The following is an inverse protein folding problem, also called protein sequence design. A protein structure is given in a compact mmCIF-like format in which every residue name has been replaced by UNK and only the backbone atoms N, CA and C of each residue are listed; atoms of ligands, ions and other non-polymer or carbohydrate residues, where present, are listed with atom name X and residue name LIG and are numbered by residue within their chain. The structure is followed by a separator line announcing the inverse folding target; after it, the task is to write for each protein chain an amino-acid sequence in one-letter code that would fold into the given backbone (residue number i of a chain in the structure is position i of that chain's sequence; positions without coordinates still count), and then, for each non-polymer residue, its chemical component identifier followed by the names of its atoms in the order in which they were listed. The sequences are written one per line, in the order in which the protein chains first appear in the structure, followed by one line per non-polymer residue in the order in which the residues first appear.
data_IF_084954723495
#
_entry.id   IF_084954723495
#
_cell.length_a   1.000
_cell.length_b   1.000
_cell.length_c   1.000
_cell.angle_alpha   90.00
_cell.angle_beta   90.00
_cell.angle_gamma   90.00
#
_symmetry.space_group_name_H-M   'P 1'
#
loop_
_entity.id
_entity.type
_entity.pdbx_description
1 polymer ?
#
# COMPACT_ATOMS: atom_id res chain seq x y z
N UNK A 1 -14.52 -13.67 -14.99
CA UNK A 1 -13.97 -11.80 -14.18
C UNK A 1 -13.42 -12.70 -13.13
N UNK A 2 -12.49 -13.22 -13.16
CA UNK A 2 -11.59 -14.36 -11.94
C UNK A 2 -11.08 -13.75 -10.67
N UNK A 3 -10.66 -12.60 -10.76
CA UNK A 3 -10.30 -11.98 -9.04
C UNK A 3 -10.36 -11.00 -8.44
N UNK A 4 -11.99 -10.97 -7.60
CA UNK A 4 -11.87 -9.70 -7.30
C UNK A 4 -11.28 -8.56 -6.27
N UNK A 5 -10.38 -9.24 -6.13
CA UNK A 5 -9.12 -8.25 -5.01
C UNK A 5 -8.39 -7.73 -6.28
N UNK A 6 -7.92 -8.66 -7.34
CA UNK A 6 -7.26 -7.87 -8.57
C UNK A 6 -7.46 -6.68 -8.54
N UNK A 7 -9.08 -6.26 -9.14
CA UNK A 7 -9.69 -5.55 -9.42
C UNK A 7 -9.57 -4.55 -8.51
N UNK A 8 -10.04 -4.91 -6.96
CA UNK A 8 -10.30 -4.02 -6.20
C UNK A 8 -8.69 -3.16 -5.91
N UNK A 9 -8.09 -4.16 -5.71
CA UNK A 9 -6.53 -3.32 -5.90
C UNK A 9 -6.46 -2.40 -7.17
N UNK A 10 -6.30 -2.75 -7.93
CA UNK A 10 -6.22 -2.02 -9.71
C UNK A 10 -6.60 -0.29 -9.49
N UNK A 11 -8.37 -0.76 -8.94
CA UNK A 11 -9.14 0.72 -8.69
C UNK A 11 -8.45 1.16 -7.80
N UNK A 12 -8.39 1.29 -6.77
CA UNK A 12 -7.77 1.60 -5.19
C UNK A 12 -6.60 2.27 -5.79
N UNK A 13 -5.67 1.36 -6.59
CA UNK A 13 -4.35 2.17 -6.94
C UNK A 13 -4.29 3.39 -7.91
N UNK A 14 -5.29 3.26 -9.07
CA UNK A 14 -6.19 4.40 -9.91
C UNK A 14 -6.31 5.25 -9.22
N UNK A 15 -7.73 4.78 -8.10
CA UNK A 15 -8.43 6.21 -6.93
C UNK A 15 -7.21 7.33 -6.65
N UNK A 16 -5.67 6.18 -6.16
CA UNK A 16 -5.13 6.76 -5.67
C UNK A 16 -4.36 8.20 -6.36
N UNK A 17 -3.70 7.28 -7.75
CA UNK A 17 -3.14 7.97 -8.63
C UNK A 17 -4.43 9.49 -8.88
N UNK A 18 -5.36 9.61 -8.71
CA UNK A 18 -6.50 10.42 -9.59
C UNK A 18 -6.60 11.13 -8.25
N UNK A 19 -6.28 10.31 -7.04
CA UNK A 19 -6.65 11.58 -5.77
C UNK A 19 -5.36 12.13 -5.46
N UNK A 20 -4.24 12.02 -5.75
CA UNK A 20 -3.13 12.78 -5.88
C UNK A 20 -2.83 14.16 -6.70
N UNK A 21 -3.31 13.31 -7.60
CA UNK A 21 -3.36 14.44 -9.21
C UNK A 21 -4.69 15.67 -8.90
N UNK A 22 -5.69 15.22 -8.58
CA UNK A 22 -6.58 16.55 -7.71
C UNK A 22 -6.38 17.59 -6.39
N UNK A 23 -5.44 16.47 -5.20
CA UNK A 23 -4.72 17.90 -4.92
C UNK A 23 -3.74 18.37 -5.18
N UNK A 24 -2.86 18.51 -6.62
CA UNK A 24 -2.18 19.46 -6.58
C UNK A 24 -2.90 20.45 -7.75
N UNK A 25 -3.76 20.18 -8.11
CA UNK A 25 -4.61 20.94 -9.46
C UNK A 25 -5.86 22.06 -8.25
N UNK A 26 -6.10 21.63 -7.03
CA UNK A 26 -7.07 22.33 -6.17
C UNK A 26 -6.62 22.00 -4.49
N UNK A 27 -6.12 23.42 -4.39
CA UNK A 27 -5.75 23.60 -3.22
C UNK A 27 -6.91 23.24 -2.07
N UNK A 28 -7.88 24.03 -2.36
CA UNK A 28 -8.88 23.43 -1.88
C UNK A 28 -9.90 22.56 -2.12
N UNK A 29 -9.08 21.19 -2.39
CA UNK A 29 -9.47 20.00 -2.82
C UNK A 29 -10.25 18.83 -1.52
N UNK A 30 -11.75 18.31 -1.76
CA UNK A 30 -12.63 17.77 -1.43
C UNK A 30 -12.01 16.78 -0.67
N UNK A 31 -12.68 16.38 0.75
CA UNK A 31 -12.56 15.27 1.50
C UNK A 31 -12.60 14.11 0.57
N UNK A 32 -13.43 13.93 -0.62
CA UNK A 32 -12.79 12.99 -1.63
C UNK A 32 -11.72 13.01 -1.93
N UNK A 33 -10.99 13.49 -2.56
CA UNK A 33 -9.58 13.43 -3.10
C UNK A 33 -8.27 13.31 -2.24
N UNK A 34 -9.02 13.05 -1.28
CA UNK A 34 -7.84 12.80 0.05
C UNK A 34 -8.56 11.21 0.38
N UNK A 35 -9.96 10.70 0.46
CA UNK A 35 -10.18 9.78 0.60
C UNK A 35 -9.88 8.54 -0.74
N UNK A 36 -9.53 9.15 -2.15
CA UNK A 36 -8.84 8.24 -2.94
C UNK A 36 -7.71 8.02 -3.01
N UNK A 37 -6.78 9.29 -2.49
CA UNK A 37 -5.54 9.57 -2.19
C UNK A 37 -5.22 8.33 -0.79
N UNK A 38 -6.00 8.15 -0.03
CA UNK A 38 -5.96 7.16 1.03
C UNK A 38 -6.05 5.51 0.64
N UNK A 39 -7.19 5.65 0.12
CA UNK A 39 -7.29 4.11 -0.65
C UNK A 39 -6.26 3.75 -1.69
N UNK A 40 -5.25 4.58 -2.25
CA UNK A 40 -3.57 4.33 -3.17
C UNK A 40 -3.01 3.98 -2.73
N UNK A 41 -3.18 4.83 -1.03
CA UNK A 41 -1.70 4.45 -0.20
C UNK A 41 -2.14 2.98 0.43
N UNK A 42 -3.58 2.53 0.95
CA UNK A 42 -3.60 1.16 1.43
C UNK A 42 -3.52 0.18 0.52
N UNK A 43 -3.70 0.52 -0.69
CA UNK A 43 -3.18 -0.50 -1.88
C UNK A 43 -2.01 -0.70 -1.78
N UNK A 44 -1.00 0.80 -2.11
CA UNK A 44 0.44 0.00 -1.86
C UNK A 44 1.05 -0.76 -1.21
N UNK A 45 0.50 -0.17 -0.10
CA UNK A 45 0.92 -0.78 1.16
C UNK A 45 0.70 -2.26 1.37
N UNK A 46 -0.56 -2.74 0.78
CA UNK A 46 -1.37 -3.95 1.02
C UNK A 46 0.02 -5.10 -0.06
N UNK A 47 0.20 -4.30 -1.13
CA UNK A 47 0.84 -5.11 -2.08
C UNK A 47 2.16 -5.21 -1.52
N UNK A 48 3.01 -4.71 -0.64
CA UNK A 48 4.22 -4.81 -0.07
C UNK A 48 4.20 -5.64 1.05
N UNK A 49 3.38 -5.90 1.80
CA UNK A 49 2.97 -6.46 2.89
C UNK A 49 2.95 -7.80 1.86
N UNK A 50 1.87 -7.97 0.89
CA UNK A 50 2.08 -8.98 0.17
C UNK A 50 2.75 -9.84 -0.51
N UNK A 51 3.51 -8.76 -0.81
CA UNK A 51 4.70 -9.19 -1.14
C UNK A 51 6.19 -10.04 0.11
N UNK A 52 5.73 -9.43 1.59
CA UNK A 52 6.85 -9.78 2.37
C UNK A 52 5.99 -11.26 2.58
N UNK A 53 4.45 -11.55 2.70
CA UNK A 53 4.00 -12.70 3.41
C UNK A 53 3.96 -13.49 2.55
N UNK A 54 4.36 -13.36 1.23
CA UNK A 54 4.45 -14.73 0.19
C UNK A 54 6.27 -14.78 0.26
N UNK A 55 7.15 -14.01 0.34
CA UNK A 55 8.42 -14.11 0.35
C UNK A 55 8.95 -14.64 1.40
N UNK A 56 8.52 -14.69 2.65
CA UNK A 56 8.98 -15.37 4.05
C UNK A 56 7.69 -16.24 4.68
N UNK A 57 7.61 -16.99 3.14
CA UNK A 57 6.51 -18.44 3.21
C UNK A 57 7.48 -19.25 2.57
N UNK A 58 7.55 -20.73 3.32
CA UNK A 58 8.17 -21.51 2.52
C UNK A 58 7.87 -22.32 1.75
N UNK A 59 8.42 -22.56 0.89
CA UNK A 59 8.77 -23.39 -0.25
C UNK A 59 7.40 -24.37 -0.25
N UNK A 60 7.42 -25.50 0.48
CA UNK A 60 6.56 -26.63 1.06
C UNK A 60 4.99 -25.68 1.09
N UNK A 61 5.26 -25.02 1.97
CA UNK A 61 3.71 -24.38 1.86
C UNK A 61 3.39 -23.47 0.44
N UNK A 62 4.16 -22.99 0.22
CA UNK A 62 3.96 -22.50 -1.38
C UNK A 62 3.16 -23.36 -2.23
N UNK A 63 3.94 -24.56 -2.21
CA UNK A 63 3.69 -25.48 -3.26
C UNK A 63 2.50 -26.13 -2.91
N UNK A 64 2.28 -26.50 -1.68
CA UNK A 64 1.24 -27.02 -1.17
C UNK A 64 -0.24 -25.88 -1.32
N UNK A 65 -0.10 -25.05 -1.64
CA UNK A 65 -1.09 -24.08 -1.76
C UNK A 65 -1.61 -23.37 -3.45
N UNK A 66 -0.59 -23.48 -4.12
CA UNK A 66 -0.05 -22.66 -5.30
C UNK A 66 0.32 -23.93 -6.83
N UNK A 67 0.59 -25.17 -6.17
CA UNK A 67 1.48 -26.02 -7.03
C UNK A 67 1.04 -27.64 -6.94
N UNK A 68 -0.53 -27.76 -6.50
CA UNK A 68 -1.12 -28.67 -6.13
C UNK A 68 -1.02 -29.78 -7.42
N UNK A 69 -0.97 -28.99 -8.30
CA UNK A 69 -1.46 -30.54 -9.63
C UNK A 69 0.47 -30.54 -10.37
N UNK A 70 1.22 -29.97 -9.51
CA UNK A 70 2.36 -29.85 -10.18
C UNK A 70 3.34 -31.30 -9.66
N UNK A 71 3.80 -31.90 -10.55
CA UNK A 71 4.68 -32.80 -11.26
C UNK A 71 6.40 -33.16 -9.93
N UNK A 72 6.44 -34.23 -8.74
CA UNK A 72 7.52 -34.66 -7.70
C UNK A 72 8.94 -33.64 -8.47
N UNK A 73 9.11 -32.95 -9.67
CA UNK A 73 10.51 -32.40 -10.26
C UNK A 73 9.88 -31.10 -10.57
N UNK A 74 8.82 -30.33 -10.09
CA UNK A 74 9.04 -28.93 -9.95
C UNK A 74 8.62 -28.11 -8.04
N UNK A 75 9.47 -28.71 -8.07
CA UNK A 75 9.13 -28.41 -6.23
C UNK A 75 9.53 -26.64 -6.51
N UNK A 76 9.28 -25.54 -5.90
CA UNK A 76 9.69 -24.37 -6.15
C UNK A 76 10.80 -24.23 -5.52
N UNK A 77 12.05 -23.55 -5.52
CA UNK A 77 13.38 -23.59 -4.45
C UNK A 77 13.08 -21.74 -4.69
N UNK A 78 12.88 -21.36 -4.04
CA UNK A 78 12.98 -20.28 -3.24
C UNK A 78 14.42 -19.14 -2.90
N UNK A 79 14.57 -18.71 -4.22
CA UNK A 79 16.62 -18.20 -4.15
C UNK A 79 16.27 -16.70 -3.45
N UNK A 80 18.01 -15.85 -3.61
CA UNK A 80 18.34 -14.54 -3.16
C UNK A 80 17.31 -13.70 -4.11
N UNK A 81 16.28 -13.70 -5.51
CA UNK A 81 15.50 -13.10 -5.93
C UNK A 81 13.97 -12.39 -4.86
N UNK A 82 13.65 -13.32 -3.96
CA UNK A 82 12.65 -13.32 -3.33
C UNK A 82 13.16 -12.61 -2.00
N UNK A 83 14.38 -12.72 -1.05
CA UNK A 83 15.04 -12.28 -0.56
C UNK A 83 14.92 -10.41 -0.64
N UNK A 84 15.49 -10.30 -1.80
CA UNK A 84 15.32 -8.97 -2.00
C UNK A 84 14.49 -8.04 -2.36
N UNK A 85 13.52 -8.94 -2.95
CA UNK A 85 11.95 -8.34 -3.03
C UNK A 85 11.68 -8.27 -1.64
N UNK A 86 11.42 -9.30 -0.79
CA UNK A 86 10.83 -8.71 0.89
C UNK A 86 11.93 -7.59 1.72
N UNK A 87 13.00 -7.52 1.62
CA UNK A 87 13.87 -6.61 1.75
C UNK A 87 13.25 -5.06 1.17
N UNK A 88 13.32 -4.66 -0.17
CA UNK A 88 12.68 -3.89 -0.98
C UNK A 88 11.79 -3.09 -0.50
N UNK A 89 10.74 -4.53 0.05
CA UNK A 89 9.34 -4.54 -0.19
C UNK A 89 9.15 -3.98 1.75
N UNK A 90 9.60 -3.88 2.04
CA UNK A 90 9.90 -3.27 3.71
C UNK A 90 10.76 -2.22 4.03
N UNK A 91 11.53 -1.68 3.07
CA UNK A 91 12.02 -0.60 2.94
C UNK A 91 11.19 0.47 2.61
N UNK A 92 10.78 -0.04 1.13
CA UNK A 92 9.62 0.87 0.74
C UNK A 92 8.46 1.01 1.17
N UNK A 93 8.04 -0.18 1.90
CA UNK A 93 6.31 0.28 2.61
C UNK A 93 6.66 0.90 3.93
N UNK A 94 8.00 0.78 4.89
CA UNK A 94 8.13 1.48 6.28
C UNK A 94 8.36 3.00 5.71
N UNK A 95 9.23 3.09 4.55
CA UNK A 95 9.69 4.38 4.21
C UNK A 95 8.08 5.32 3.64
N UNK A 96 7.50 4.93 3.17
CA UNK A 96 5.91 5.62 2.50
C UNK A 96 5.46 5.38 3.83
N UNK A 97 5.09 4.47 4.42
CA UNK A 97 4.31 4.85 5.81
C UNK A 97 4.66 5.84 6.64
N UNK A 98 5.66 5.59 6.97
CA UNK A 98 6.45 6.72 7.76
C UNK A 98 6.31 8.27 7.18
N UNK A 99 6.54 8.42 5.87
CA UNK A 99 6.19 9.94 4.53
C UNK A 99 4.40 10.26 4.97
N UNK A 100 3.74 9.42 5.04
CA UNK A 100 2.38 8.95 4.93
C UNK A 100 2.04 9.60 6.43
N UNK A 101 2.15 8.96 7.67
CA UNK A 101 2.04 9.33 8.66
C UNK A 101 2.84 10.63 9.29
N UNK A 102 3.90 11.14 9.13
CA UNK A 102 4.14 12.70 8.98
C UNK A 102 3.36 14.08 8.72
N UNK A 103 2.89 13.56 6.97
CA UNK A 103 2.33 14.54 6.33
C UNK A 103 0.97 14.73 7.54
N UNK A 104 0.22 13.36 7.31
CA UNK A 104 -1.00 13.16 8.44
C UNK A 104 -0.80 13.83 9.39
N UNK A 105 -0.04 14.32 10.02
CA UNK A 105 0.82 14.51 12.00
C UNK A 105 0.79 16.17 11.65
N UNK A 106 0.91 16.51 10.31
CA UNK A 106 1.65 18.01 10.36
C UNK A 106 0.13 18.55 10.33
N UNK A 107 -0.85 18.10 9.07
CA UNK A 107 -1.73 18.54 8.82
C UNK A 107 -2.99 18.38 9.45
N UNK A 108 -2.73 17.28 10.68
CA UNK A 108 -4.36 17.29 11.74
C UNK A 108 -3.41 18.67 12.64
N UNK A 109 -2.07 18.71 13.62
CA UNK A 109 -1.84 19.54 14.09
C UNK A 109 -2.07 21.34 13.73
N UNK A 110 -1.74 21.40 12.24
CA UNK A 110 -2.03 22.52 11.74
C UNK A 110 -3.53 23.09 11.84
N UNK A 111 -4.32 22.00 11.37
CA UNK A 111 -5.67 22.36 11.85
C UNK A 111 -6.43 22.80 13.28
N UNK A 112 -5.81 22.00 14.46
CA UNK A 112 -5.52 22.10 15.73
C UNK A 112 -5.29 23.87 16.20
N UNK A 113 -4.66 24.11 15.37
CA UNK A 113 -3.80 25.10 15.88
C UNK A 113 -4.55 26.31 15.05
N UNK A 114 -5.33 26.17 14.21
CA UNK A 114 -6.08 27.21 13.44
C UNK A 114 -7.29 27.36 14.50
N UNK A 115 -7.84 26.32 14.57
CA UNK A 115 -9.27 26.03 15.58
C UNK A 115 -9.38 26.71 16.83
N UNK A 116 -7.84 26.56 17.59
CA UNK A 116 -7.54 27.19 18.82
C UNK A 116 -7.71 28.64 18.40
N UNK A 117 -6.83 29.13 17.18
CA UNK A 117 -6.95 30.36 16.84
C UNK A 117 -8.22 31.19 16.84
N UNK A 118 -9.03 30.69 16.18
CA UNK A 118 -10.48 31.01 16.30
C UNK A 118 -10.85 31.13 17.15
N UNK A 119 -11.17 29.95 18.22
CA UNK A 119 -11.45 30.13 19.32
C UNK A 119 -10.95 31.40 20.28
N UNK A 120 -9.61 32.21 20.29
CA UNK A 120 -8.98 32.87 20.99
C UNK A 120 -9.56 34.61 20.36
N UNK A 121 -9.65 34.56 19.34
CA UNK A 121 -10.40 35.78 18.48
C UNK A 121 -11.91 36.42 18.81
#
# INVERSE_FOLDING_TARGET
MKSFWAWMQLLSLLGGAMGYWLLQQNTSSSGAAWFLLILGFIAIEASWLTTIAFGLRPDEKWDAQFNTEAKDNQKTESGWPVVISVILSLILGAGVMMIFLAIGFEQFFMYQIEEARKISQ
#
